data_IF_129254831306
#
_entry.id   IF_129254831306
#
_cell.length_a   1.000
_cell.length_b   1.000
_cell.length_c   1.000
_cell.angle_alpha   90.00
_cell.angle_beta   90.00
_cell.angle_gamma   90.00
#
_symmetry.space_group_name_H-M   'P 1'
#
loop_
_entity.id
_entity.type
_entity.pdbx_description
1 polymer ?
#
# COMPACT_ATOMS: atom_id res chain seq x y z
N UNK A 1 4.73 24.50 2.50
CA UNK A 1 3.57 23.86 2.22
C UNK A 1 3.12 22.32 2.36
N UNK A 2 2.22 21.78 2.65
CA UNK A 2 1.76 20.17 2.40
C UNK A 2 0.70 20.51 1.35
N UNK A 3 0.97 20.51 0.47
CA UNK A 3 -0.54 20.26 -0.94
C UNK A 3 -1.96 19.48 -1.03
N UNK A 4 -1.27 18.41 -0.53
CA UNK A 4 -1.89 17.38 -0.68
C UNK A 4 -3.44 17.71 0.37
N UNK A 5 -4.34 17.29 0.15
CA UNK A 5 -5.84 16.87 0.90
C UNK A 5 -5.50 16.78 2.30
N UNK A 6 -4.84 15.55 2.51
CA UNK A 6 -4.67 15.35 4.06
C UNK A 6 -3.13 14.94 4.25
N UNK A 7 -2.44 15.06 5.56
CA UNK A 7 -0.69 14.70 5.51
C UNK A 7 -0.84 14.71 6.86
N UNK A 8 0.14 13.64 7.47
CA UNK A 8 0.04 13.15 8.81
C UNK A 8 1.90 12.81 9.25
N UNK A 9 2.70 13.21 10.01
CA UNK A 9 3.27 12.81 10.73
C UNK A 9 3.65 12.63 11.80
N UNK A 10 4.28 11.58 12.08
CA UNK A 10 4.40 10.53 13.83
C UNK A 10 5.83 10.67 13.94
N UNK A 11 6.26 10.90 14.96
CA UNK A 11 7.68 10.49 15.12
C UNK A 11 7.72 9.39 15.86
N UNK A 12 7.90 8.17 15.34
CA UNK A 12 7.37 6.73 15.97
C UNK A 12 8.30 6.31 17.16
N UNK A 13 9.63 7.14 17.26
CA UNK A 13 10.23 7.12 18.75
C UNK A 13 9.34 7.61 19.78
N UNK A 14 9.07 8.19 19.30
CA UNK A 14 7.96 9.45 20.78
C UNK A 14 6.95 8.93 20.91
N UNK A 15 6.18 8.88 19.40
CA UNK A 15 4.76 8.79 19.27
C UNK A 15 3.75 10.04 19.31
N UNK A 16 4.56 11.36 19.14
CA UNK A 16 4.63 12.35 19.08
C UNK A 16 4.16 12.73 17.35
N UNK A 17 2.97 13.50 17.14
CA UNK A 17 2.55 14.37 16.06
C UNK A 17 2.93 15.23 15.70
N UNK A 18 3.92 14.91 14.69
CA UNK A 18 4.73 16.33 14.50
C UNK A 18 3.80 17.62 13.20
N UNK A 19 3.11 16.79 12.38
CA UNK A 19 2.30 17.47 11.58
C UNK A 19 1.09 16.94 11.25
N UNK A 20 -0.37 17.43 11.09
CA UNK A 20 -1.56 17.06 11.04
C UNK A 20 -2.03 18.10 9.77
N UNK A 21 -2.76 17.68 8.86
CA UNK A 21 -3.52 18.24 7.83
C UNK A 21 -4.64 17.42 8.14
N UNK A 22 -6.00 17.46 8.10
CA UNK A 22 -7.14 17.23 7.68
C UNK A 22 -7.11 15.35 8.27
N UNK A 23 -6.20 14.89 9.42
CA UNK A 23 -5.93 13.88 9.15
C UNK A 23 -7.22 12.62 9.71
N UNK A 24 -7.87 13.17 10.22
CA UNK A 24 -9.15 12.75 11.03
C UNK A 24 -9.85 12.16 9.85
N UNK A 25 -10.24 12.67 8.81
CA UNK A 25 -11.39 12.84 7.43
C UNK A 25 -10.90 11.57 6.53
N UNK A 26 -11.99 10.78 5.86
CA UNK A 26 -11.66 10.22 5.48
C UNK A 26 -11.72 10.58 3.70
N UNK A 27 -10.86 9.47 2.82
CA UNK A 27 -10.85 10.14 1.65
C UNK A 27 -10.62 8.76 0.81
N UNK A 28 -10.99 8.24 -0.29
CA UNK A 28 -10.46 7.37 -1.32
C UNK A 28 -8.87 7.14 -1.20
N UNK A 29 -8.45 6.09 -0.56
CA UNK A 29 -7.17 5.68 -0.67
C UNK A 29 -6.42 5.12 -1.64
N UNK A 30 -7.21 4.25 -2.49
CA UNK A 30 -6.58 3.86 -4.28
C UNK A 30 -5.92 2.31 -3.40
N UNK A 31 -4.85 2.46 -3.85
CA UNK A 31 -3.99 0.98 -3.59
C UNK A 31 -2.97 1.04 -2.25
N UNK A 32 -3.36 1.98 -1.94
CA UNK A 32 -2.80 2.21 0.02
C UNK A 32 -3.76 0.63 0.19
N UNK A 33 -4.92 0.53 -0.04
CA UNK A 33 -5.56 -0.47 0.25
C UNK A 33 -4.91 -1.93 0.02
N UNK A 34 -3.91 -2.04 -0.77
CA UNK A 34 -2.91 -3.44 -0.68
C UNK A 34 -2.02 -3.98 0.39
N UNK A 35 -1.93 -2.97 1.23
CA UNK A 35 -1.63 -3.12 2.83
C UNK A 35 -1.93 -3.76 3.15
N UNK A 36 -3.69 -3.49 3.29
CA UNK A 36 -4.34 -4.21 3.98
C UNK A 36 -4.57 -5.38 3.59
N UNK A 37 -4.76 -6.02 2.08
CA UNK A 37 -4.73 -7.20 1.74
C UNK A 37 -3.59 -8.01 2.08
N UNK A 38 -1.95 -7.53 2.27
CA UNK A 38 -0.79 -8.24 2.76
C UNK A 38 -1.19 -8.28 3.94
N UNK A 39 -1.59 -7.59 4.86
CA UNK A 39 -1.86 -7.93 6.20
C UNK A 39 -2.48 -9.32 6.44
N UNK A 40 -4.24 -8.94 6.08
CA UNK A 40 -4.93 -10.31 5.53
C UNK A 40 -4.73 -11.87 5.27
N UNK A 41 -3.47 -11.53 4.10
CA UNK A 41 -2.76 -12.86 3.63
C UNK A 41 -2.04 -13.51 4.01
N UNK A 42 -0.94 -12.36 4.69
CA UNK A 42 -0.07 -13.25 5.73
C UNK A 42 -0.93 -13.64 7.42
N UNK A 43 -1.62 -12.91 7.77
CA UNK A 43 -2.47 -13.43 8.96
C UNK A 43 -2.80 -14.63 8.87
N UNK A 44 -3.54 -15.63 7.66
CA UNK A 44 -3.90 -16.32 7.48
C UNK A 44 -2.90 -17.64 7.37
N UNK A 45 -1.45 -17.09 7.71
CA UNK A 45 -0.53 -17.98 7.29
C UNK A 45 -0.37 -19.06 6.12
N UNK A 46 -0.41 -18.26 4.73
CA UNK A 46 -0.49 -18.95 4.00
C UNK A 46 0.51 -19.88 3.41
N UNK A 47 0.60 -21.33 3.03
CA UNK A 47 1.22 -21.40 2.27
C UNK A 47 2.18 -20.71 1.03
N UNK A 48 3.08 -19.89 0.63
CA UNK A 48 3.41 -18.98 -0.18
C UNK A 48 3.93 -19.82 -1.20
N UNK A 49 4.77 -20.60 -1.34
CA UNK A 49 4.86 -21.18 -2.74
C UNK A 49 4.00 -22.57 -3.13
N UNK A 50 2.56 -21.97 -2.73
CA UNK A 50 1.45 -22.42 -3.66
C UNK A 50 1.18 -21.81 -4.71
N UNK A 51 1.39 -22.16 -6.03
CA UNK A 51 1.03 -21.51 -7.32
C UNK A 51 -0.91 -21.05 -6.91
N UNK A 52 -0.80 -19.76 -7.70
CA UNK A 52 -1.99 -19.60 -7.80
C UNK A 52 -1.97 -18.79 -9.36
N UNK A 53 -3.30 -19.28 -10.09
CA UNK A 53 -3.88 -18.91 -11.58
C UNK A 53 -4.33 -17.46 -11.09
N UNK A 54 -4.31 -16.76 -12.10
CA UNK A 54 -4.93 -15.25 -12.35
C UNK A 54 -5.88 -15.72 -13.68
N UNK A 55 -7.17 -15.54 -13.23
CA UNK A 55 -8.46 -16.06 -13.55
C UNK A 55 -9.07 -14.60 -13.83
N UNK A 56 -10.48 -14.91 -15.27
CA UNK A 56 -10.53 -14.22 -15.50
C UNK A 56 -11.41 -13.05 -14.22
N UNK A 57 -12.08 -13.72 -13.50
CA UNK A 57 -12.72 -13.12 -12.43
C UNK A 57 -11.86 -12.66 -11.32
N UNK A 58 -10.61 -12.12 -11.58
CA UNK A 58 -9.33 -11.50 -11.27
C UNK A 58 -8.96 -10.22 -11.85
N UNK A 59 -9.84 -10.14 -13.05
CA UNK A 59 -9.37 -8.65 -14.34
C UNK A 59 -10.27 -8.03 -13.46
N UNK A 60 -9.89 -6.61 -13.79
CA UNK A 60 -10.49 -5.44 -13.19
C UNK A 60 -11.13 -4.87 -14.87
N UNK A 61 -12.41 -4.58 -14.83
CA UNK A 61 -13.10 -3.52 -15.66
C UNK A 61 -13.14 -2.51 -15.34
N UNK A 62 -12.46 -1.78 -14.23
CA UNK A 62 -12.89 -0.74 -13.66
C UNK A 62 -11.61 0.31 -13.86
N UNK A 63 -11.77 1.50 -14.58
CA UNK A 63 -10.71 2.58 -14.58
C UNK A 63 -9.39 2.43 -15.74
N UNK A 64 -9.89 1.40 -16.88
CA UNK A 64 -9.29 1.33 -17.57
C UNK A 64 -7.33 0.70 -17.14
N UNK A 65 -7.22 0.16 -15.56
CA UNK A 65 -5.89 0.16 -15.04
C UNK A 65 -5.29 -1.58 -15.92
N UNK A 66 -4.34 -1.21 -15.73
CA UNK A 66 -3.58 -2.34 -16.47
C UNK A 66 -2.34 -3.05 -15.70
N UNK A 67 -2.57 -4.22 -16.41
CA UNK A 67 -1.98 -5.42 -15.73
C UNK A 67 -1.39 -6.00 -16.71
N UNK A 68 0.14 -6.40 -16.18
CA UNK A 68 0.50 -7.06 -17.25
C UNK A 68 0.72 -8.89 -16.85
N UNK A 69 0.07 -9.17 -15.45
CA UNK A 69 -0.41 -10.31 -15.62
C UNK A 69 -1.68 -11.01 -16.52
N UNK A 70 -1.60 -11.62 -17.16
CA UNK A 70 -2.46 -11.84 -17.97
C UNK A 70 -3.84 -13.17 -17.88
N UNK A 71 -4.40 -13.33 -17.93
CA UNK A 71 -5.50 -14.76 -17.54
C UNK A 71 -4.87 -16.21 -18.13
N UNK A 72 -4.70 -16.76 -16.77
CA UNK A 72 -4.32 -17.97 -16.99
C UNK A 72 -2.39 -17.87 -16.61
N UNK A 73 -1.99 -16.88 -16.16
CA UNK A 73 -0.26 -16.25 -15.41
C UNK A 73 -0.83 -17.17 -14.24
N UNK A 74 0.53 -18.25 -13.84
CA UNK A 74 0.86 -18.92 -12.69
C UNK A 74 1.83 -18.24 -12.26
N UNK A 75 1.33 -17.63 -10.49
CA UNK A 75 2.95 -17.36 -9.67
C UNK A 75 2.45 -17.78 -8.30
N UNK A 76 3.28 -17.92 -7.50
CA UNK A 76 3.12 -18.51 -6.38
C UNK A 76 2.69 -17.15 -5.37
N UNK A 77 2.23 -17.82 -3.86
CA UNK A 77 1.81 -16.65 -3.36
C UNK A 77 2.54 -15.76 -3.09
N UNK A 78 3.54 -16.00 -2.56
CA UNK A 78 5.09 -14.87 -2.77
C UNK A 78 5.32 -14.31 -3.80
N UNK A 79 4.90 -14.41 -5.09
CA UNK A 79 5.11 -13.48 -5.92
C UNK A 79 4.13 -12.65 -6.32
N UNK A 80 2.43 -13.07 -5.91
CA UNK A 80 1.67 -12.39 -5.87
C UNK A 80 1.55 -11.00 -5.06
N UNK A 81 2.07 -11.86 -3.97
CA UNK A 81 1.83 -10.54 -2.57
C UNK A 81 3.41 -9.74 -2.77
N UNK A 82 4.29 -10.20 -3.78
CA UNK A 82 5.44 -8.93 -3.19
C UNK A 82 4.93 -7.79 -4.67
N UNK A 83 4.27 -8.19 -5.70
CA UNK A 83 4.18 -7.95 -7.02
C UNK A 83 2.75 -6.64 -6.56
N UNK A 84 2.14 -7.21 -6.07
CA UNK A 84 1.21 -6.40 -5.38
C UNK A 84 1.46 -4.66 -4.63
N UNK A 85 2.86 -5.68 -3.49
CA UNK A 85 3.14 -4.31 -2.91
C UNK A 85 3.77 -3.42 -3.05
N UNK A 86 5.13 -4.20 -4.09
CA UNK A 86 6.06 -3.36 -4.75
C UNK A 86 5.39 -2.69 -6.05
N UNK A 87 4.63 -3.36 -6.71
CA UNK A 87 4.47 -2.42 -8.00
C UNK A 87 3.08 -2.55 -8.31
N UNK A 88 1.89 -2.24 -7.05
CA UNK A 88 0.57 -2.00 -7.07
C UNK A 88 -0.16 -2.70 -7.91
N UNK A 89 0.45 -3.83 -8.51
CA UNK A 89 -0.33 -5.19 -9.32
C UNK A 89 -1.69 -5.22 -8.81
N UNK A 90 -2.61 -5.40 -9.99
CA UNK A 90 -4.07 -5.39 -9.39
C UNK A 90 -4.75 -6.82 -9.34
N UNK A 91 -4.13 -7.61 -10.37
CA UNK A 91 -4.60 -8.96 -10.47
C UNK A 91 -4.17 -10.05 -9.70
N UNK A 92 -2.38 -9.92 -9.17
CA UNK A 92 -2.08 -10.33 -8.19
C UNK A 92 -2.64 -10.30 -6.51
N UNK A 93 -3.45 -8.90 -6.41
CA UNK A 93 -4.01 -8.66 -5.45
C UNK A 93 -5.49 -9.20 -5.62
N UNK A 94 -6.00 -9.19 -6.55
CA UNK A 94 -7.50 -9.47 -6.95
C UNK A 94 -7.17 -11.19 -6.66
N UNK A 95 -6.40 -11.66 -7.26
CA UNK A 95 -6.12 -13.67 -7.04
C UNK A 95 -6.11 -13.95 -5.50
N UNK A 96 -5.09 -13.36 -5.08
CA UNK A 96 -5.11 -13.99 -3.71
C UNK A 96 -6.48 -13.61 -2.85
N UNK A 97 -7.53 -12.33 -2.93
CA UNK A 97 -8.40 -12.19 -2.32
C UNK A 97 -9.30 -13.71 -2.62
N UNK A 98 -9.24 -13.85 -4.01
CA UNK A 98 -9.73 -15.17 -4.59
C UNK A 98 -9.56 -16.08 -3.44
N UNK A 99 -8.15 -16.40 -3.54
CA UNK A 99 -7.66 -17.61 -2.89
C UNK A 99 -7.81 -17.85 -1.28
N UNK A 100 -8.45 -16.99 -0.94
CA UNK A 100 -8.49 -17.08 0.72
C UNK A 100 -9.72 -17.94 0.88
N UNK A 101 -9.68 -18.78 1.99
CA UNK A 101 -11.23 -19.52 2.15
C UNK A 101 -12.19 -18.91 2.74
N UNK A 102 -13.11 -18.96 1.88
CA UNK A 102 -14.39 -18.21 1.55
C UNK A 102 -14.82 -17.28 0.81
N UNK A 103 -13.46 -17.44 -0.37
CA UNK A 103 -13.08 -16.51 -1.09
C UNK A 103 -13.30 -15.01 -1.23
N UNK A 104 -13.49 -13.90 -2.36
CA UNK A 104 -12.92 -12.57 -1.84
C UNK A 104 -14.15 -12.40 -1.40
N UNK A 105 -15.50 -12.37 -0.89
CA UNK A 105 -16.47 -12.24 0.27
C UNK A 105 -15.88 -12.01 1.48
N UNK A 106 -15.07 -13.21 1.26
CA UNK A 106 -14.66 -13.37 3.34
C UNK A 106 -13.77 -13.10 3.21
N UNK A 107 -12.59 -12.72 2.32
CA UNK A 107 -12.05 -11.89 2.63
C UNK A 107 -11.60 -10.14 2.60
N UNK A 108 -12.62 -9.68 1.83
CA UNK A 108 -12.97 -8.08 2.31
C UNK A 108 -13.80 -8.14 3.36
N UNK A 109 -15.07 -9.19 4.00
CA UNK A 109 -15.20 -8.92 5.79
C UNK A 109 -13.89 -9.18 6.64
N UNK A 110 -12.55 -10.01 6.07
CA UNK A 110 -11.55 -9.94 7.03
C UNK A 110 -10.68 -8.70 7.10
N UNK A 111 -10.75 -7.66 5.89
CA UNK A 111 -9.88 -6.67 5.89
C UNK A 111 -11.17 -5.79 6.71
N UNK A 112 -11.97 -5.60 6.54
CA UNK A 112 -13.09 -4.63 7.56
C UNK A 112 -13.20 -5.15 8.93
N UNK A 113 -13.03 -6.48 9.25
CA UNK A 113 -12.96 -7.03 10.81
C UNK A 113 -11.47 -6.85 11.10
N UNK A 114 -10.28 -6.95 10.74
CA UNK A 114 -9.17 -6.31 11.04
C UNK A 114 -8.93 -4.57 10.90
N UNK A 115 -9.70 -3.83 10.35
CA UNK A 115 -10.02 -2.36 10.12
C UNK A 115 -10.11 -2.30 12.00
N UNK A 116 -11.21 -2.49 12.12
CA UNK A 116 -12.01 -2.64 13.32
C UNK A 116 -11.21 -3.22 14.88
N UNK A 117 -10.77 -3.99 14.86
CA UNK A 117 -9.62 -4.33 15.57
C UNK A 117 -8.67 -3.90 15.65
N UNK A 118 -7.79 -3.39 14.93
CA UNK A 118 -6.96 -1.79 14.87
C UNK A 118 -7.36 -0.38 15.10
N UNK A 119 -8.78 -0.44 15.55
CA UNK A 119 -9.62 0.69 15.69
C UNK A 119 -9.50 1.84 14.53
N UNK A 120 -9.86 1.09 13.28
CA UNK A 120 -9.69 2.13 12.38
C UNK A 120 -10.99 2.72 11.56
N UNK A 121 -11.85 3.58 12.44
CA UNK A 121 -13.11 3.88 12.94
C UNK A 121 -13.34 4.82 11.20
N UNK A 122 -12.94 5.18 10.79
CA UNK A 122 -12.85 5.89 9.39
C UNK A 122 -12.58 5.52 7.96
N UNK A 123 -12.09 3.84 8.42
CA UNK A 123 -12.09 3.00 7.48
C UNK A 123 -13.07 2.08 7.06
N UNK A 124 -13.10 2.08 5.54
CA UNK A 124 -13.76 0.71 5.11
C UNK A 124 -13.18 -0.01 3.65
N UNK A 125 -13.15 -0.91 3.51
CA UNK A 125 -12.77 -1.56 2.36
C UNK A 125 -13.89 -2.29 1.71
N UNK A 126 -14.40 -1.87 0.32
CA UNK A 126 -15.08 -2.80 -0.36
C UNK A 126 -14.27 -3.37 -1.55
N UNK A 127 -13.11 -3.40 -2.30
CA UNK A 127 -12.53 -4.55 -2.51
C UNK A 127 -10.72 -4.53 -1.88
N UNK A 128 -10.56 -5.09 -2.31
CA UNK A 128 -8.27 -6.22 -2.06
C UNK A 128 -7.72 -5.18 -2.88
N UNK A 129 -7.95 -4.27 -3.47
CA UNK A 129 -7.16 -3.51 -4.67
C UNK A 129 -7.15 -2.31 -4.40
N UNK A 130 -7.95 -1.43 -3.90
CA UNK A 130 -8.00 0.40 -4.26
C UNK A 130 -8.77 0.74 -5.09
N UNK A 131 -9.78 -0.06 -5.83
CA UNK A 131 -9.95 0.40 -7.69
C UNK A 131 -10.89 1.23 -7.29
N UNK A 132 -12.34 0.52 -6.20
CA UNK A 132 -13.21 1.09 -6.39
C UNK A 132 -12.98 2.77 -5.76
N UNK A 133 -13.78 4.27 -5.47
CA UNK A 133 -13.73 4.49 -4.78
C UNK A 133 -13.75 4.61 -2.57
N UNK A 134 -14.96 3.66 -2.88
CA UNK A 134 -15.37 3.26 -1.78
C UNK A 134 -14.68 2.82 -0.66
N UNK A 135 -13.11 2.48 -1.33
CA UNK A 135 -12.23 2.20 -0.45
C UNK A 135 -11.65 3.33 0.05
N UNK A 136 -11.91 3.10 1.40
CA UNK A 136 -11.38 5.24 2.18
C UNK A 136 -11.58 4.73 3.36
N UNK A 137 -10.02 5.90 3.78
CA UNK A 137 -9.54 5.91 5.23
C UNK A 137 -9.42 7.43 5.73
N UNK A 138 -9.39 7.30 7.14
CA UNK A 138 -8.28 8.48 7.37
C UNK A 138 -6.79 8.64 7.29
N UNK A 139 -5.97 9.67 7.76
CA UNK A 139 -4.41 9.07 7.77
C UNK A 139 -4.28 8.86 9.18
N UNK A 140 -4.89 9.09 10.48
CA UNK A 140 -4.82 8.69 11.23
C UNK A 140 -5.30 6.87 11.46
N UNK A 141 -5.89 6.34 10.43
CA UNK A 141 -7.12 5.08 10.53
C UNK A 141 -5.25 4.14 9.77
N UNK A 142 -4.81 5.06 8.75
CA UNK A 142 -3.59 4.26 7.90
C UNK A 142 -2.69 4.21 8.80
N UNK A 143 -2.03 4.93 9.50
CA UNK A 143 -0.63 5.27 10.32
C UNK A 143 -0.98 4.22 11.43
N UNK A 144 -2.19 3.19 11.89
CA UNK A 144 -2.42 2.23 12.72
C UNK A 144 -2.22 0.97 11.58
N UNK A 145 -2.77 1.03 10.55
CA UNK A 145 -2.85 -0.24 9.51
C UNK A 145 -1.08 -0.08 9.79
N UNK A 146 -0.43 1.00 9.08
CA UNK A 146 0.64 0.89 8.71
C UNK A 146 1.75 0.35 9.83
N UNK A 147 1.52 0.50 10.88
CA UNK A 147 2.49 0.40 12.62
C UNK A 147 2.10 -1.50 12.48
N UNK A 148 1.15 -2.12 12.33
CA UNK A 148 0.57 -3.09 12.25
C UNK A 148 1.42 -3.68 11.26
N UNK A 149 1.33 -3.28 10.19
CA UNK A 149 2.05 -4.34 8.91
C UNK A 149 3.32 -4.25 8.76
N UNK A 150 4.07 -3.25 9.51
CA UNK A 150 5.54 -3.34 9.75
C UNK A 150 6.15 -4.61 10.39
N UNK A 151 5.22 -4.81 11.69
CA UNK A 151 5.40 -6.24 12.06
C UNK A 151 5.68 -7.72 11.14
N UNK A 152 5.40 -7.40 9.83
CA UNK A 152 5.61 -8.46 9.45
C UNK A 152 7.17 -8.68 7.77
N UNK A 153 7.88 -9.32 8.45
CA UNK A 153 9.38 -8.85 7.64
C UNK A 153 8.79 -8.79 5.94
N UNK A 154 8.34 -9.83 5.71
CA UNK A 154 8.06 -9.68 3.97
C UNK A 154 7.10 -8.97 3.44
N UNK A 155 5.90 -8.41 4.57
CA UNK A 155 5.91 -7.07 3.92
C UNK A 155 6.66 -6.24 3.81
N UNK A 156 7.50 -5.66 4.80
CA UNK A 156 8.57 -4.59 4.44
C UNK A 156 9.45 -4.74 3.73
N UNK A 157 9.89 -6.19 3.31
CA UNK A 157 11.07 -6.71 2.26
C UNK A 157 10.06 -6.41 0.91
N UNK A 158 9.17 -6.39 0.72
CA UNK A 158 8.25 -6.36 -0.70
C UNK A 158 8.12 -4.87 -0.54
N UNK A 159 7.80 -4.41 0.21
CA UNK A 159 6.99 -3.05 -0.10
C UNK A 159 8.62 -2.47 -0.27
N UNK A 160 9.57 -3.12 0.01
CA UNK A 160 11.14 -1.97 -0.41
C UNK A 160 11.98 -2.43 -1.44
N UNK A 161 11.58 -3.61 -2.35
CA UNK A 161 12.49 -3.72 -3.31
C UNK A 161 12.25 -3.04 -4.61
N UNK A 162 13.07 -2.67 -5.09
CA UNK A 162 13.31 -1.27 -6.18
C UNK A 162 12.95 -2.27 -7.69
N UNK A 163 13.15 -3.75 -7.89
CA UNK A 163 12.98 -4.27 -9.45
C UNK A 163 12.93 -5.57 -8.48
N UNK A 164 11.52 -6.23 -9.51
CA UNK A 164 11.57 -7.93 -8.98
C UNK A 164 11.44 -8.58 -10.47
N UNK A 165 11.50 -9.90 -10.91
CA UNK A 165 11.07 -10.22 -11.93
C UNK A 165 10.61 -11.15 -11.56
N UNK A 166 9.21 -12.10 -11.92
CA UNK A 166 8.47 -12.79 -11.84
C UNK A 166 8.31 -13.90 -13.11
N UNK A 167 7.98 -15.07 -13.13
CA UNK A 167 7.92 -15.86 -14.41
C UNK A 167 6.31 -16.72 -14.35
N UNK A 168 5.43 -15.95 -14.71
CA UNK A 168 3.70 -16.22 -14.99
C UNK A 168 3.71 -17.29 -16.01
N UNK A 169 4.59 -17.89 -17.13
CA UNK A 169 4.54 -18.82 -18.04
C UNK A 169 5.84 -18.64 -18.53
N UNK A 170 5.76 -18.54 -19.96
CA UNK A 170 6.89 -18.78 -20.76
C UNK A 170 7.62 -17.04 -20.71
N UNK A 171 7.15 -16.04 -20.61
CA UNK A 171 7.98 -15.27 -20.69
C UNK A 171 7.93 -14.24 -19.17
N UNK A 172 9.20 -14.13 -19.00
CA UNK A 172 9.56 -13.52 -17.58
C UNK A 172 9.10 -11.65 -17.41
N UNK A 173 8.83 -11.21 -16.44
CA UNK A 173 8.21 -9.96 -16.59
C UNK A 173 8.92 -9.22 -15.12
N UNK A 174 9.74 -8.24 -15.66
CA UNK A 174 10.50 -7.25 -14.72
C UNK A 174 9.13 -6.14 -14.18
N UNK A 175 8.87 -6.42 -12.83
CA UNK A 175 8.30 -5.13 -11.99
C UNK A 175 9.53 -4.47 -11.33
N UNK A 176 9.18 -3.19 -11.81
CA UNK A 176 9.57 -2.20 -10.52
C UNK A 176 8.80 -1.16 -9.55
N UNK A 177 9.33 -0.74 -8.26
CA UNK A 177 8.76 -0.30 -7.56
C UNK A 177 7.83 1.08 -7.75
N UNK A 178 6.72 1.25 -7.55
CA UNK A 178 5.43 2.12 -7.80
C UNK A 178 6.21 3.70 -7.00
N UNK A 179 7.43 3.38 -5.97
CA UNK A 179 7.37 4.17 -5.36
C UNK A 179 8.40 5.22 -5.89
N UNK A 180 8.91 6.05 -6.49
CA UNK A 180 10.57 7.00 -7.65
C UNK A 180 11.38 7.25 -5.62
N UNK A 181 11.06 7.65 -5.00
CA UNK A 181 11.78 7.81 -3.93
C UNK A 181 12.73 6.30 -3.52
N UNK A 182 12.55 5.21 -3.48
CA UNK A 182 13.27 4.35 -3.22
C UNK A 182 14.58 4.30 -4.12
N UNK A 183 14.70 4.96 -5.18
CA UNK A 183 15.78 4.83 -5.61
C UNK A 183 17.04 5.93 -5.27
N UNK A 184 16.45 7.15 -4.47
CA UNK A 184 16.64 8.34 -3.94
C UNK A 184 17.71 7.58 -2.70
N UNK A 185 18.81 7.41 -2.95
CA UNK A 185 20.26 7.31 -1.85
C UNK A 185 20.13 7.89 -0.25
N UNK A 186 19.20 9.45 -0.45
CA UNK A 186 18.97 9.95 0.73
C UNK A 186 17.79 9.97 1.72
N UNK A 187 17.09 9.02 1.12
CA UNK A 187 15.85 8.65 1.30
C UNK A 187 16.64 6.88 1.98
N UNK A 188 16.16 6.46 3.52
CA UNK A 188 16.32 5.13 3.90
C UNK A 188 14.37 4.69 4.64
N UNK A 189 13.67 3.57 3.53
CA UNK A 189 12.63 3.62 3.52
C UNK A 189 12.75 2.31 4.33
N UNK A 190 12.22 1.76 5.12
CA UNK A 190 11.82 1.08 5.73
C UNK A 190 10.59 0.00 5.34
N UNK A 191 9.52 0.79 5.36
CA UNK A 191 7.78 0.74 4.39
C UNK A 191 7.42 1.54 4.25
N UNK A 192 6.61 1.30 2.67
CA UNK A 192 5.90 2.07 2.02
C UNK A 192 4.86 1.63 1.66
N UNK A 193 4.05 2.44 0.97
CA UNK A 193 3.06 2.22 -0.21
C UNK A 193 2.66 3.27 -0.47
N UNK A 194 2.32 3.54 -2.41
CA UNK A 194 1.59 4.13 -2.95
C UNK A 194 0.39 3.81 -3.33
N UNK A 195 -0.25 5.22 -3.97
CA UNK A 195 -1.84 4.80 -4.65
C UNK A 195 -2.11 6.04 -5.83
N UNK A 196 -3.35 5.81 -6.61
CA UNK A 196 -3.60 6.59 -7.47
C UNK A 196 -5.04 6.18 -8.09
N UNK A 197 -6.09 7.27 -8.08
CA UNK A 197 -6.91 6.81 -9.03
C UNK A 197 -7.82 8.66 -8.76
N UNK A 198 -8.22 8.33 -9.99
CA UNK A 198 -8.88 10.50 -10.08
C UNK A 198 -9.15 10.54 -8.74
N UNK A 199 -10.29 9.97 -8.31
CA UNK A 199 -11.00 10.50 -6.82
C UNK A 199 -10.07 10.49 -5.81
N UNK A 200 -9.28 9.58 -5.56
CA UNK A 200 -8.29 9.37 -4.91
C UNK A 200 -7.65 10.83 -4.34
N UNK A 201 -7.02 11.19 -5.75
CA UNK A 201 -5.65 11.65 -6.35
C UNK A 201 -4.20 10.98 -5.78
N UNK A 202 -3.54 11.28 -6.07
CA UNK A 202 -1.85 10.74 -5.42
C UNK A 202 -1.62 10.48 -4.00
N UNK A 203 -1.52 8.86 -3.26
CA UNK A 203 -1.27 8.66 -2.17
C UNK A 203 -0.49 8.53 -1.97
N UNK A 204 0.44 8.41 -0.59
CA UNK A 204 1.39 7.94 -0.06
C UNK A 204 1.39 7.40 1.30
N UNK A 205 2.16 6.17 1.49
CA UNK A 205 2.59 6.20 3.10
C UNK A 205 4.02 5.72 2.96
N UNK A 206 4.65 5.98 3.80
CA UNK A 206 6.54 5.90 4.05
C UNK A 206 6.75 5.72 5.62
N UNK A 207 7.44 5.07 5.97
CA UNK A 207 8.53 4.53 6.83
C UNK A 207 9.71 5.02 6.73
N UNK A 208 10.36 5.99 7.28
CA UNK A 208 11.56 6.61 6.92
C UNK A 208 12.11 6.68 8.27
N UNK A 209 13.86 6.78 8.15
CA UNK A 209 14.52 7.24 9.40
C UNK A 209 14.93 8.51 8.99
N UNK A 210 15.40 9.32 9.59
CA UNK A 210 16.13 10.27 9.40
C UNK A 210 17.19 10.87 10.52
N UNK A 211 17.97 10.87 10.52
CA UNK A 211 19.24 11.20 11.74
C UNK A 211 18.83 10.22 12.58
N UNK A 212 18.59 10.14 14.02
CA UNK A 212 17.98 9.18 14.88
C UNK A 212 16.76 8.78 15.23
N UNK A 213 15.93 9.27 14.56
CA UNK A 213 14.67 9.27 14.56
C UNK A 213 13.70 9.00 13.29
N UNK A 214 12.65 7.79 13.58
CA UNK A 214 11.99 7.13 12.34
C UNK A 214 10.84 7.67 12.53
N UNK A 215 10.22 8.49 11.53
CA UNK A 215 8.89 8.94 10.95
C UNK A 215 8.03 8.59 10.43
N UNK A 216 6.98 8.47 10.65
CA UNK A 216 5.97 7.49 10.02
C UNK A 216 5.09 8.81 8.99
N UNK A 217 4.92 8.86 7.75
CA UNK A 217 4.49 9.79 6.84
C UNK A 217 3.09 9.60 6.24
N UNK A 218 2.48 10.08 6.20
CA UNK A 218 0.93 9.74 5.61
C UNK A 218 0.20 11.31 4.17
N UNK A 219 0.20 10.78 3.49
CA UNK A 219 -0.08 11.60 2.49
C UNK A 219 -1.22 11.45 1.56
N UNK A 220 -2.15 12.01 1.97
CA UNK A 220 -3.45 11.62 0.59
C UNK A 220 -4.11 13.25 0.03
N UNK A 221 -4.86 12.27 -1.45
CA UNK A 221 -5.15 13.55 -2.59
C UNK A 221 -3.99 14.34 -2.47
N UNK A 222 -2.71 13.98 -3.19
CA UNK A 222 -2.10 15.20 -4.64
C UNK A 222 -2.92 14.91 -5.57
N UNK A 223 -3.04 16.51 -5.71
CA UNK A 223 -3.49 16.66 -7.14
C UNK A 223 -2.84 16.56 -8.39
N UNK A 224 -1.69 17.00 -8.25
CA UNK A 224 -0.51 16.83 -9.44
C UNK A 224 -0.03 15.49 -9.37
N UNK A 225 0.64 14.86 -10.49
CA UNK A 225 1.27 13.41 -10.74
C UNK A 225 2.59 13.46 -9.47
N UNK A 226 3.18 14.53 -9.10
CA UNK A 226 4.26 14.14 -8.35
C UNK A 226 3.71 15.23 -6.90
N UNK A 227 2.84 15.13 -6.82
CA UNK A 227 2.47 16.39 -5.30
C UNK A 227 2.37 15.35 -4.38
N UNK A 228 2.40 14.19 -4.20
CA UNK A 228 2.69 13.35 -3.03
C UNK A 228 4.27 13.39 -2.96
N UNK A 229 5.26 13.18 -3.96
CA UNK A 229 6.28 13.20 -3.41
C UNK A 229 7.13 14.85 -3.40
N UNK A 230 6.40 15.66 -3.74
CA UNK A 230 7.26 17.13 -3.01
C UNK A 230 7.09 17.36 -2.26
N UNK A 231 5.78 16.83 -1.78
CA UNK A 231 5.23 16.90 -0.05
C UNK A 231 6.37 16.17 1.12
N UNK A 232 6.21 14.86 0.23
CA UNK A 232 7.28 14.36 1.10
C UNK A 232 8.61 14.50 1.43
N UNK A 233 9.61 15.12 0.23
CA UNK A 233 10.60 15.50 0.13
C UNK A 233 10.64 17.28 0.75
N UNK A 234 10.12 17.82 1.20
CA UNK A 234 8.75 19.14 1.85
C UNK A 234 9.34 18.55 3.45
N UNK A 235 8.79 18.03 3.80
CA UNK A 235 8.22 17.19 4.85
C UNK A 235 9.94 16.93 5.30
N UNK A 236 10.43 16.17 4.64
CA UNK A 236 11.99 15.13 5.41
C UNK A 236 13.05 16.28 5.44
N UNK A 237 13.05 17.14 4.64
CA UNK A 237 14.02 18.24 4.43
C UNK A 237 13.21 19.33 6.00
N UNK A 238 11.92 19.38 5.98
CA UNK A 238 11.77 20.53 7.49
C UNK A 238 11.76 19.42 8.58
N UNK A 239 12.38 17.89 8.76
CA UNK A 239 12.14 16.82 9.87
C UNK A 239 13.34 17.68 9.95
N UNK A 240 14.85 17.21 9.25
CA UNK A 240 16.18 17.83 9.58
C UNK A 240 16.43 18.83 9.93
N UNK A 241 15.34 19.97 10.47
CA UNK A 241 15.64 20.80 10.45
C UNK A 241 15.30 21.44 11.99
N UNK A 242 14.63 20.16 12.47
CA UNK A 242 13.76 20.03 13.92
C UNK A 242 14.53 18.58 14.34
N UNK A 243 15.21 18.28 14.32
CA UNK A 243 15.96 16.54 14.66
C UNK A 243 17.22 16.73 15.36
#
# INVERSE_FOLDING_TARGET
>A
MVESRSALVIDQNTGKVLLEKNARQAYPIASLSKLMTAIVVMESKPKLEQRLEVRSDDRDVLKRTHSRLTVGSVLSRRDMLHIALMSSENRAASALSRAYPGGRAAFVKRMNLKARQLGMRQTHFNDPTGLTPHNTSSAYDLSRMFNYAYRFPLIREFSVDKTYTVYPGERPLVYRSSNGLINNPSWHIELQKTGYTDEAGHCLLIRTTSGRHTYLIVILGGNGSYTHYTDAIHIKNWLSHIA
#
